data_IF_426774002805
#
_entry.id   IF_426774002805
#
_cell.length_a   1.000
_cell.length_b   1.000
_cell.length_c   1.000
_cell.angle_alpha   90.00
_cell.angle_beta   90.00
_cell.angle_gamma   90.00
#
_symmetry.space_group_name_H-M   'P 1'
#
loop_
_entity.id
_entity.type
_entity.pdbx_description
1 polymer ?
#
# COMPACT_ATOMS: atom_id res chain seq x y z
N UNK A 1 8.06 13.05 -20.26
CA UNK A 1 7.72 11.83 -20.14
C UNK A 1 8.31 11.25 -18.92
N UNK A 2 7.45 11.52 -17.73
CA UNK A 2 8.01 11.01 -16.15
C UNK A 2 7.17 9.37 -15.86
N UNK A 3 8.32 8.63 -17.17
CA UNK A 3 7.82 7.47 -16.91
C UNK A 3 8.42 6.59 -15.55
N UNK A 4 7.11 6.58 -14.21
CA UNK A 4 7.68 6.50 -12.60
C UNK A 4 8.38 5.04 -12.50
N UNK A 5 9.54 5.89 -12.16
CA UNK A 5 10.65 4.40 -12.34
C UNK A 5 10.30 3.47 -11.32
N UNK A 6 10.06 2.13 -11.47
CA UNK A 6 10.15 1.16 -10.10
C UNK A 6 11.42 1.09 -9.80
N UNK A 7 11.27 1.37 -8.38
CA UNK A 7 12.93 1.29 -7.43
C UNK A 7 12.74 0.36 -6.03
N UNK A 8 13.23 -0.11 -6.36
CA UNK A 8 13.00 -0.88 -4.50
C UNK A 8 14.57 -0.94 -4.26
N UNK A 9 15.25 0.01 -3.18
CA UNK A 9 16.57 0.28 -2.84
C UNK A 9 16.68 -0.76 -1.16
N UNK A 10 18.03 -1.47 -1.38
CA UNK A 10 17.89 -1.61 -0.04
C UNK A 10 19.58 -0.67 0.54
N UNK A 11 19.66 -0.06 1.95
CA UNK A 11 20.20 0.86 2.02
C UNK A 11 20.79 -0.27 3.69
N UNK A 12 22.44 -0.08 3.28
CA UNK A 12 23.35 -0.53 4.80
C UNK A 12 23.75 0.87 5.55
N UNK A 13 23.44 0.91 6.88
CA UNK A 13 24.68 2.18 7.68
C UNK A 13 25.05 1.65 8.50
N UNK A 14 26.24 1.79 8.55
CA UNK A 14 27.57 0.97 9.49
C UNK A 14 27.85 1.37 10.47
N UNK A 15 27.32 2.84 10.64
CA UNK A 15 26.79 3.10 12.25
C UNK A 15 25.95 3.53 13.02
N UNK A 16 24.96 3.18 11.98
CA UNK A 16 23.41 2.64 12.93
C UNK A 16 23.24 2.11 13.80
N UNK A 17 22.72 2.67 15.33
CA UNK A 17 22.93 2.14 16.50
C UNK A 17 21.64 1.11 16.30
N UNK A 18 20.39 1.04 15.59
CA UNK A 18 19.42 0.42 15.23
C UNK A 18 19.11 0.32 14.22
N UNK A 19 18.27 -0.91 13.60
CA UNK A 19 17.90 -0.63 11.70
C UNK A 19 18.92 -0.60 11.11
N UNK A 20 20.49 -0.76 11.08
CA UNK A 20 21.18 -1.35 10.29
C UNK A 20 21.13 -0.98 8.61
N UNK A 21 19.90 -2.21 8.49
CA UNK A 21 19.19 -2.49 7.04
C UNK A 21 17.90 -1.71 7.21
N UNK A 22 17.46 -1.36 5.89
CA UNK A 22 16.06 -0.66 5.53
C UNK A 22 16.03 -0.63 3.99
N UNK A 23 14.62 -1.12 4.01
CA UNK A 23 14.27 -1.21 2.37
C UNK A 23 13.34 -0.20 1.91
N UNK A 24 13.34 0.42 1.23
CA UNK A 24 12.53 1.79 0.16
C UNK A 24 12.36 1.05 -1.01
N UNK A 25 11.13 1.25 -1.16
CA UNK A 25 10.20 0.79 -2.10
C UNK A 25 9.28 1.81 -2.67
N UNK A 26 9.30 1.83 -4.27
CA UNK A 26 8.41 2.72 -5.21
C UNK A 26 7.44 1.97 -6.06
N UNK A 27 6.48 1.41 -5.93
CA UNK A 27 5.60 0.45 -6.73
C UNK A 27 5.17 1.16 -7.86
N UNK A 28 5.76 0.71 -9.21
CA UNK A 28 4.46 0.99 -10.28
C UNK A 28 3.17 0.13 -10.37
N UNK A 29 2.06 0.89 -10.91
CA UNK A 29 0.61 -0.02 -10.56
C UNK A 29 0.84 -0.14 -12.34
N UNK A 30 0.45 -1.42 -12.38
CA UNK A 30 0.19 -2.35 -13.57
C UNK A 30 -1.18 -2.61 -14.17
N UNK A 31 -1.29 -2.28 -14.99
CA UNK A 31 -2.82 -2.45 -15.43
C UNK A 31 -3.12 -4.39 -15.38
N UNK A 32 -4.14 -4.69 -14.54
CA UNK A 32 -4.45 -6.30 -14.43
C UNK A 32 -5.69 -6.77 -15.61
N UNK A 33 -5.12 -7.47 -16.09
CA UNK A 33 -6.00 -8.09 -17.70
C UNK A 33 -7.45 -8.55 -17.00
N UNK A 34 -7.08 -9.22 -16.03
CA UNK A 34 -8.39 -10.08 -15.57
C UNK A 34 -9.08 -9.56 -14.87
N UNK A 35 -11.09 -10.32 -14.57
CA UNK A 35 -11.62 -9.91 -13.76
C UNK A 35 -10.79 -9.87 -12.45
N UNK A 36 -12.26 -9.32 -11.36
CA UNK A 36 -11.93 -8.80 -9.93
C UNK A 36 -12.20 -10.49 -9.38
N UNK A 37 -12.58 -11.99 -10.47
CA UNK A 37 -12.93 -12.32 -9.50
C UNK A 37 -11.44 -13.75 -9.11
N UNK A 38 -10.69 -13.21 -10.64
CA UNK A 38 -9.43 -13.61 -10.46
C UNK A 38 -8.14 -13.23 -9.73
N UNK A 39 -8.61 -11.73 -9.30
CA UNK A 39 -8.06 -11.01 -8.52
C UNK A 39 -8.02 -11.41 -7.11
N UNK A 40 -9.24 -11.82 -6.62
CA UNK A 40 -9.69 -12.59 -5.36
C UNK A 40 -8.76 -13.59 -5.09
N UNK A 41 -9.10 -14.50 -6.23
CA UNK A 41 -8.69 -15.42 -6.22
C UNK A 41 -6.74 -15.66 -5.79
N UNK A 42 -6.67 -14.57 -6.59
CA UNK A 42 -4.71 -14.64 -6.03
C UNK A 42 -4.44 -14.19 -4.94
N UNK A 43 -5.18 -13.14 -3.74
CA UNK A 43 -5.21 -12.08 -2.62
C UNK A 43 -5.91 -13.68 -1.98
N UNK A 44 -6.46 -14.71 -2.46
CA UNK A 44 -7.11 -15.55 -1.49
C UNK A 44 -6.83 -15.26 -0.16
N UNK A 45 -4.96 -15.47 0.44
CA UNK A 45 -4.44 -14.94 1.64
C UNK A 45 -4.56 -14.54 2.25
N UNK A 46 -4.99 -13.14 1.74
CA UNK A 46 -5.47 -11.70 2.44
C UNK A 46 -6.81 -11.64 2.75
N UNK A 47 -7.30 -12.19 1.91
CA UNK A 47 -9.25 -11.97 2.24
C UNK A 47 -9.73 -11.06 1.94
N UNK A 48 -9.26 -9.65 1.31
CA UNK A 48 -9.59 -8.61 0.94
C UNK A 48 -10.77 -8.57 0.56
N UNK A 49 -11.85 -7.60 1.16
CA UNK A 49 -12.52 -7.01 1.31
C UNK A 49 -13.16 -6.12 0.02
N UNK A 50 -14.35 -6.47 -0.88
CA UNK A 50 -14.43 -4.77 -1.83
C UNK A 50 -16.03 -4.86 -1.77
N UNK A 51 -16.26 -3.55 -2.32
CA UNK A 51 -17.86 -3.27 -2.78
C UNK A 51 -18.52 -4.38 -3.22
N UNK A 52 -19.62 -4.02 -2.72
CA UNK A 52 -20.75 -5.27 -3.27
C UNK A 52 -20.85 -4.93 -4.13
N UNK A 53 -21.59 -5.25 -5.89
CA UNK A 53 -22.39 -4.73 -6.42
C UNK A 53 -21.96 -3.76 -7.43
N UNK A 54 -20.80 -3.17 -7.47
CA UNK A 54 -20.36 -1.91 -7.81
C UNK A 54 -19.58 -2.11 -9.59
N UNK A 55 -19.86 -1.29 -10.22
CA UNK A 55 -19.01 -1.31 -11.51
C UNK A 55 -17.60 -1.38 -11.35
N UNK A 56 -16.89 -2.19 -11.74
CA UNK A 56 -15.63 -1.99 -11.94
C UNK A 56 -15.03 -1.55 -13.09
N UNK A 57 -14.19 -0.68 -12.99
CA UNK A 57 -13.99 -0.14 -14.51
C UNK A 57 -12.32 0.15 -14.60
N UNK A 58 -11.13 -0.51 -13.85
CA UNK A 58 -9.93 -0.48 -14.26
C UNK A 58 -9.89 -1.05 -12.98
N UNK A 59 -8.51 -2.18 -13.07
CA UNK A 59 -7.75 -2.54 -11.94
C UNK A 59 -6.15 -2.46 -12.14
N UNK A 60 -5.97 -2.29 -11.38
CA UNK A 60 -4.23 -2.27 -11.43
C UNK A 60 -3.82 -2.78 -9.83
N UNK A 61 -2.78 -3.58 -10.22
CA UNK A 61 -1.84 -4.44 -9.26
C UNK A 61 -0.73 -3.69 -9.00
N UNK A 62 0.18 -3.82 -8.04
CA UNK A 62 1.45 -3.73 -7.49
C UNK A 62 2.67 -4.84 -7.02
N UNK A 63 3.31 -5.07 -7.67
CA UNK A 63 4.25 -6.42 -7.19
C UNK A 63 5.55 -5.88 -6.51
N UNK A 64 5.88 -6.65 -5.68
CA UNK A 64 6.51 -6.19 -4.45
C UNK A 64 8.19 -6.74 -4.98
N UNK A 65 9.45 -6.63 -4.31
CA UNK A 65 10.75 -6.71 -4.38
C UNK A 65 11.03 -7.55 -3.62
N UNK A 66 12.11 -8.65 -3.71
CA UNK A 66 12.55 -9.93 -3.19
C UNK A 66 13.35 -9.17 -1.98
N UNK A 67 13.33 -9.96 -0.95
CA UNK A 67 14.48 -9.11 0.18
C UNK A 67 15.83 -9.45 -0.14
N UNK A 68 16.75 -8.94 0.66
CA UNK A 68 17.99 -9.40 0.58
C UNK A 68 18.02 -10.75 0.65
N UNK A 69 19.16 -11.38 0.60
CA UNK A 69 19.38 -12.79 0.98
C UNK A 69 20.57 -12.36 1.95
N UNK A 70 20.77 -13.38 2.83
CA UNK A 70 22.24 -13.59 3.81
C UNK A 70 23.16 -13.00 3.46
N UNK A 71 23.67 -13.53 1.93
CA UNK A 71 24.66 -13.34 1.25
C UNK A 71 24.92 -11.80 0.65
N UNK A 72 23.87 -11.53 0.30
CA UNK A 72 23.92 -10.02 -0.11
C UNK A 72 23.76 -8.79 0.75
N UNK A 73 23.54 -9.57 2.08
CA UNK A 73 23.79 -8.69 3.77
C UNK A 73 25.30 -8.56 3.75
N UNK A 74 25.71 -10.00 3.71
CA UNK A 74 27.14 -9.77 4.24
C UNK A 74 27.85 -9.05 3.59
N UNK A 75 27.97 -9.29 1.88
CA UNK A 75 28.58 -8.44 1.00
C UNK A 75 28.40 -6.93 1.56
N UNK A 76 27.33 -6.26 1.47
CA UNK A 76 27.42 -4.99 1.88
C UNK A 76 28.10 -4.86 2.78
N UNK A 77 27.92 -5.42 4.06
CA UNK A 77 28.88 -4.87 4.94
C UNK A 77 30.60 -4.95 4.73
N UNK A 78 30.83 -6.07 4.14
CA UNK A 78 32.02 -6.30 4.09
C UNK A 78 32.96 -5.15 2.43
N UNK A 79 31.79 -4.65 1.48
CA UNK A 79 32.10 -3.62 1.25
C UNK A 79 32.09 -2.28 1.51
N UNK A 80 31.81 -1.85 2.64
CA UNK A 80 31.45 -1.41 3.65
C UNK A 80 32.82 -0.74 4.63
N UNK A 81 32.87 -1.92 4.60
CA UNK A 81 34.33 -2.40 5.58
C UNK A 81 35.78 -1.75 4.98
N UNK A 82 35.97 -2.44 3.20
CA UNK A 82 36.44 -1.99 2.40
C UNK A 82 36.34 -1.21 1.92
N UNK A 83 35.66 -0.34 1.61
CA UNK A 83 35.53 0.71 1.06
C UNK A 83 35.43 2.18 1.72
N UNK A 84 35.51 2.14 2.97
CA UNK A 84 35.59 2.78 4.40
C UNK A 84 33.71 3.93 3.80
N UNK A 85 33.08 3.25 3.24
CA UNK A 85 32.02 3.92 3.22
C UNK A 85 31.09 3.23 4.25
N UNK A 86 30.42 4.99 4.92
CA UNK A 86 29.59 4.03 5.81
C UNK A 86 28.06 3.97 5.56
N UNK A 87 27.71 4.54 4.23
CA UNK A 87 26.50 3.87 3.44
C UNK A 87 26.69 3.03 2.21
N UNK A 88 25.63 1.44 2.21
CA UNK A 88 26.01 1.44 0.89
C UNK A 88 24.33 0.80 0.50
N UNK A 89 24.25 1.33 -0.47
CA UNK A 89 23.17 0.83 -1.36
C UNK A 89 22.91 0.28 -2.57
N UNK A 90 21.63 -1.41 -2.46
CA UNK A 90 21.64 -2.17 -3.37
C UNK A 90 20.62 -2.02 -3.93
N UNK A 91 20.76 -1.98 -5.15
CA UNK A 91 18.61 -2.32 -6.07
C UNK A 91 18.25 -3.51 -5.78
N UNK A 92 17.11 -4.10 -5.20
CA UNK A 92 16.24 -4.66 -4.56
C UNK A 92 15.92 -5.22 -6.37
N UNK A 93 15.50 -6.55 -6.59
CA UNK A 93 15.32 -7.61 -7.65
C UNK A 93 13.48 -7.29 -7.48
N UNK A 94 12.58 -6.81 -8.73
CA UNK A 94 11.31 -6.86 -8.46
C UNK A 94 10.83 -8.30 -8.26
N UNK A 95 9.72 -8.58 -7.97
CA UNK A 95 9.29 -10.11 -8.23
C UNK A 95 7.89 -9.89 -8.26
N UNK A 96 7.28 -10.86 -8.54
CA UNK A 96 5.53 -11.36 -9.13
C UNK A 96 4.65 -11.45 -7.79
N UNK A 97 4.99 -10.77 -6.82
CA UNK A 97 4.15 -11.12 -5.74
C UNK A 97 3.82 -9.76 -5.66
N UNK A 98 1.92 -9.91 -5.06
CA UNK A 98 1.39 -8.81 -4.99
C UNK A 98 1.41 -8.56 -4.06
N UNK A 99 1.71 -6.80 -3.94
CA UNK A 99 1.89 -5.81 -2.15
C UNK A 99 0.62 -5.20 -1.81
N UNK A 100 0.04 -4.74 -3.47
CA UNK A 100 -1.03 -4.18 -3.53
C UNK A 100 -2.10 -4.06 -4.74
N UNK A 101 -3.29 -3.33 -4.24
CA UNK A 101 -3.99 -3.59 -6.39
C UNK A 101 -5.17 -1.91 -5.75
N UNK A 102 -5.27 -1.70 -6.63
CA UNK A 102 -5.99 -0.39 -6.81
C UNK A 102 -6.98 -0.68 -7.67
N UNK A 103 -8.40 -0.66 -7.16
CA UNK A 103 -9.62 -0.49 -8.35
C UNK A 103 -10.11 1.10 -8.33
N UNK A 104 -10.54 0.82 -9.84
CA UNK A 104 -11.71 2.38 -9.82
C UNK A 104 -12.85 1.96 -10.29
N UNK A 105 -13.85 2.06 -9.41
CA UNK A 105 -14.91 2.04 -9.54
C UNK A 105 -16.00 3.29 -10.19
N UNK A 106 -17.18 3.37 -10.80
CA UNK A 106 -17.98 3.94 -12.01
C UNK A 106 -19.22 4.29 -11.48
N UNK A 107 -19.93 3.87 -9.67
CA UNK A 107 -20.34 4.21 -9.39
C UNK A 107 -21.30 5.52 -8.69
N UNK A 108 -22.10 6.13 -8.98
CA UNK A 108 -21.98 7.99 -8.53
C UNK A 108 -20.98 8.60 -8.10
N UNK A 109 -20.00 8.57 -9.39
CA UNK A 109 -18.87 9.33 -9.32
C UNK A 109 -17.84 8.31 -9.60
N UNK A 110 -16.36 8.62 -10.10
CA UNK A 110 -15.49 7.74 -10.11
C UNK A 110 -15.00 7.92 -8.57
N UNK A 111 -14.69 6.46 -8.28
CA UNK A 111 -14.25 6.51 -7.14
C UNK A 111 -12.98 4.69 -6.95
N UNK A 112 -11.80 5.33 -6.14
CA UNK A 112 -10.99 4.37 -5.99
C UNK A 112 -11.04 3.66 -4.91
N UNK A 113 -10.43 2.39 -4.53
CA UNK A 113 -10.13 1.51 -3.75
C UNK A 113 -8.50 0.97 -3.87
N UNK A 114 -7.73 1.66 -2.53
CA UNK A 114 -6.57 1.13 -2.80
C UNK A 114 -6.56 0.08 -1.31
N UNK A 115 -5.64 -0.84 -2.10
CA UNK A 115 -5.62 -2.27 -0.71
C UNK A 115 -4.37 -2.36 -0.34
N UNK A 116 -3.59 -2.33 0.53
CA UNK A 116 -1.87 -2.71 0.36
C UNK A 116 -1.60 -3.54 1.44
N UNK A 117 -1.21 -4.38 1.21
CA UNK A 117 -0.88 -5.08 2.46
C UNK A 117 0.46 -4.40 3.10
N UNK A 118 0.50 -4.59 4.30
CA UNK A 118 1.00 -3.80 5.60
C UNK A 118 1.84 -4.46 6.84
N UNK A 119 2.81 -4.39 7.10
CA UNK A 119 3.23 -4.83 8.36
C UNK A 119 3.09 -3.79 9.28
N UNK A 120 3.27 -2.60 9.22
CA UNK A 120 3.05 -1.58 9.83
C UNK A 120 1.20 -1.03 10.56
N UNK A 121 0.87 -1.09 11.74
CA UNK A 121 -0.32 -0.32 12.18
C UNK A 121 -0.24 1.44 12.12
N UNK A 122 0.69 1.74 10.96
CA UNK A 122 0.92 3.17 11.32
C UNK A 122 0.46 3.78 9.99
N UNK A 123 -0.43 4.62 9.62
CA UNK A 123 -0.68 5.89 8.31
C UNK A 123 0.29 7.01 8.77
N UNK A 124 0.75 6.78 7.65
CA UNK A 124 1.65 8.20 7.56
C UNK A 124 1.07 9.66 6.77
N UNK A 125 0.63 10.53 7.57
CA UNK A 125 0.03 11.32 6.83
C UNK A 125 1.11 12.53 6.99
N UNK A 126 0.76 13.67 6.24
CA UNK A 126 2.31 15.08 6.05
C UNK A 126 1.30 15.87 7.02
N UNK A 127 2.23 16.91 7.92
CA UNK A 127 1.45 17.97 8.33
C UNK A 127 0.17 18.99 8.30
N UNK A 128 0.31 19.03 6.96
CA UNK A 128 -1.29 19.82 6.28
C UNK A 128 -2.38 18.89 6.59
N UNK A 129 -2.27 17.80 6.35
CA UNK A 129 -3.00 16.52 6.38
C UNK A 129 -3.57 16.08 7.51
N UNK A 130 -2.55 16.03 8.73
CA UNK A 130 -2.83 16.05 9.69
C UNK A 130 -3.83 16.83 10.68
N UNK A 131 -3.96 18.33 10.62
CA UNK A 131 -4.35 19.27 10.54
C UNK A 131 -5.85 19.55 9.79
N UNK A 132 -6.41 18.29 8.96
CA UNK A 132 -7.90 18.52 8.87
C UNK A 132 -7.99 16.84 8.84
N UNK A 133 -7.41 16.41 9.63
CA UNK A 133 -8.10 14.73 9.99
C UNK A 133 -9.19 14.44 10.86
N UNK A 134 -10.39 13.57 10.71
CA UNK A 134 -10.88 13.42 11.42
C UNK A 134 -10.83 11.87 11.88
N UNK A 135 -10.84 11.39 13.02
CA UNK A 135 -10.89 10.22 13.32
C UNK A 135 -12.18 9.55 13.76
N UNK A 136 -12.75 8.58 13.62
CA UNK A 136 -13.67 7.53 13.21
C UNK A 136 -13.64 6.32 13.08
N UNK A 137 -14.92 5.44 12.92
CA UNK A 137 -14.68 4.32 12.95
C UNK A 137 -15.16 3.65 11.81
N UNK A 138 -14.48 2.35 11.07
CA UNK A 138 -15.21 1.56 10.09
C UNK A 138 -14.88 -0.10 10.67
N UNK A 139 -15.73 -0.40 10.18
CA UNK A 139 -16.37 -1.80 10.69
C UNK A 139 -15.30 -2.26 12.04
N UNK A 140 -15.52 -1.61 13.22
CA UNK A 140 -14.67 -1.70 14.51
C UNK A 140 -13.22 -1.30 14.48
N UNK A 141 -12.52 -0.88 13.26
CA UNK A 141 -11.47 -0.31 13.07
C UNK A 141 -11.08 1.15 12.87
N UNK A 142 -10.53 1.32 13.96
CA UNK A 142 -10.22 3.28 14.20
C UNK A 142 -9.78 3.92 12.11
N UNK A 143 -10.47 4.80 11.74
CA UNK A 143 -9.79 5.06 10.42
C UNK A 143 -9.63 6.59 10.35
N UNK A 144 -9.28 7.37 9.32
CA UNK A 144 -9.07 8.57 9.12
C UNK A 144 -9.48 9.11 8.19
N UNK A 145 -10.69 10.23 7.85
CA UNK A 145 -11.03 10.37 6.94
C UNK A 145 -10.05 12.02 7.01
N UNK A 146 -10.38 12.75 5.74
CA UNK A 146 -9.35 13.90 4.96
C UNK A 146 -9.89 14.45 3.93
N UNK A 147 -9.90 15.63 3.63
CA UNK A 147 -10.19 16.10 2.16
C UNK A 147 -9.19 17.25 1.95
N UNK A 148 -8.78 16.97 0.74
CA UNK A 148 -7.73 17.69 0.26
C UNK A 148 -7.80 18.47 -0.90
N UNK A 149 -7.68 19.47 -1.33
CA UNK A 149 -8.14 19.99 -2.86
C UNK A 149 -9.34 19.18 -3.46
N UNK A 150 -10.68 19.09 -2.93
CA UNK A 150 -11.62 18.55 -3.83
C UNK A 150 -11.36 16.71 -3.86
N UNK A 151 -10.42 16.13 -3.16
CA UNK A 151 -10.13 14.92 -3.12
C UNK A 151 -9.98 14.32 -1.75
N UNK A 152 -11.22 13.28 -1.25
CA UNK A 152 -12.03 12.80 0.12
C UNK A 152 -11.18 11.40 0.06
N UNK A 153 -11.09 10.94 1.07
CA UNK A 153 -9.76 10.01 1.28
C UNK A 153 -10.48 9.37 2.70
N UNK A 154 -10.76 8.51 2.84
CA UNK A 154 -11.12 7.92 3.64
C UNK A 154 -9.54 6.27 4.00
N UNK A 155 -8.99 6.46 5.15
CA UNK A 155 -7.70 5.20 5.55
C UNK A 155 -8.32 4.41 6.21
N UNK A 156 -8.14 2.82 6.95
CA UNK A 156 -8.18 2.42 7.97
C UNK A 156 -7.07 0.93 7.51
N UNK A 157 -6.98 0.52 9.05
CA UNK A 157 -5.96 -0.71 8.72
C UNK A 157 -7.18 -1.55 9.26
N UNK A 158 -7.27 -2.70 8.47
CA UNK A 158 -7.37 -4.17 9.06
C UNK A 158 -6.75 -4.94 9.63
N UNK A 159 -6.70 -5.61 10.88
CA UNK A 159 -5.78 -7.33 10.94
C UNK A 159 -6.70 -8.22 10.19
N UNK A 160 -6.04 -8.53 9.02
CA UNK A 160 -6.29 -9.83 8.61
C UNK A 160 -5.83 -11.11 9.58
N UNK A 161 -6.77 -11.57 9.18
CA UNK A 161 -7.10 -13.56 9.87
C UNK A 161 -5.30 -14.27 9.44
N UNK A 162 -4.87 -13.52 8.72
CA UNK A 162 -3.72 -14.10 8.02
C UNK A 162 -1.81 -13.58 8.27
N UNK A 163 -2.22 -13.20 9.43
CA UNK A 163 -0.89 -12.31 10.14
C UNK A 163 -0.58 -11.26 9.46
N UNK A 164 -1.47 -10.79 8.55
CA UNK A 164 -1.04 -9.41 7.52
C UNK A 164 -2.10 -9.19 7.59
N UNK A 165 -1.44 -7.08 8.54
CA UNK A 165 -2.86 -6.13 8.15
C UNK A 165 -2.79 -5.63 6.28
N UNK A 166 -4.37 -5.31 6.13
CA UNK A 166 -4.67 -4.63 5.16
C UNK A 166 -4.80 -3.45 5.48
N UNK A 167 -4.03 -2.17 4.96
CA UNK A 167 -4.49 -1.03 4.52
C UNK A 167 -5.41 -0.98 3.13
N UNK A 168 -6.68 -0.35 3.98
CA UNK A 168 -7.37 0.09 2.93
C UNK A 168 -7.74 1.31 2.89
N UNK A 169 -7.75 2.26 1.84
CA UNK A 169 -7.89 3.77 1.08
C UNK A 169 -9.03 4.03 0.23
N UNK A 170 -10.30 4.42 0.28
CA UNK A 170 -11.22 4.91 -0.30
C UNK A 170 -10.91 6.36 -0.54
N UNK A 171 -10.96 6.99 -1.93
CA UNK A 171 -10.48 8.15 -2.24
C UNK A 171 -11.81 8.51 -3.46
N UNK A 172 -12.71 9.21 -2.99
CA UNK A 172 -13.41 9.73 -3.85
C UNK A 172 -13.20 11.71 -4.06
N UNK A 173 -14.27 12.03 -5.48
CA UNK A 173 -13.95 13.14 -5.28
C UNK A 173 -14.87 14.15 -5.28
N UNK A 174 -14.90 15.14 -4.59
CA UNK A 174 -16.39 15.49 -3.54
C UNK A 174 -17.33 14.73 -3.34
N UNK A 175 -17.01 13.60 -2.17
CA UNK A 175 -17.67 12.62 -2.04
C UNK A 175 -17.95 12.81 -0.18
N UNK A 176 -18.79 12.92 0.61
CA UNK A 176 -18.75 13.15 1.67
C UNK A 176 -18.20 12.21 2.61
N UNK A 177 -17.91 12.08 3.59
CA UNK A 177 -17.22 11.43 4.93
C UNK A 177 -18.00 10.19 5.01
N UNK A 178 -19.49 10.36 5.10
CA UNK A 178 -20.71 9.55 5.18
C UNK A 178 -20.70 8.36 4.04
N UNK A 179 -20.67 8.94 2.90
CA UNK A 179 -20.69 8.39 1.29
C UNK A 179 -19.80 7.07 1.72
N UNK A 180 -17.78 7.74 1.90
CA UNK A 180 -17.26 6.75 1.79
C UNK A 180 -17.38 6.08 2.93
N UNK A 181 -17.63 6.09 4.13
CA UNK A 181 -18.13 4.99 5.45
C UNK A 181 -19.15 4.11 4.51
N UNK A 182 -20.25 4.19 4.42
CA UNK A 182 -21.40 3.20 3.72
C UNK A 182 -20.66 2.70 2.57
N UNK A 183 -19.66 3.04 1.68
CA UNK A 183 -19.45 2.22 0.85
C UNK A 183 -18.37 1.09 1.31
N UNK A 184 -17.15 1.69 2.38
CA UNK A 184 -16.46 0.92 3.26
C UNK A 184 -17.15 -0.11 4.28
N UNK A 185 -18.80 -0.10 4.85
CA UNK A 185 -19.46 -0.70 5.52
C UNK A 185 -20.24 -1.76 4.44
N UNK A 186 -20.14 -1.49 3.35
CA UNK A 186 -20.72 -2.08 2.23
C UNK A 186 -19.91 -3.61 1.85
N UNK A 187 -18.68 -3.45 2.33
CA UNK A 187 -17.65 -3.85 1.89
C UNK A 187 -17.45 -5.77 2.48
N UNK A 188 -17.41 -7.01 1.57
CA UNK A 188 -17.54 -7.60 1.98
C UNK A 188 -16.19 -8.83 1.18
N UNK A 189 -15.91 -9.77 1.87
CA UNK A 189 -15.10 -10.93 1.11
C UNK A 189 -16.01 -11.13 -0.37
N UNK A 190 -15.06 -11.40 -1.05
CA UNK A 190 -15.61 -11.97 -2.09
C UNK A 190 -15.43 -13.62 -2.52
#
# INVERSE_FOLDING_TARGET
MICGRVDGKAIYIADATENQFTQQTNYAAVEWEHGLDRLSETLSLWRPRFPAHVDVHTIQVYYGFDNLTPDEIDEMVEESKTSGQNVVVRDLKPNTKLVGVRITYKEYGTFKLNIFGTTKSRIQLSDHELSQVKSLHVRGAEAFYFSNHGTDRLIWIEEGSSRKALQYELIGQQTSAEKLIQIAESMNVQ
#
